data_IF_873680331319
#
_entry.id   IF_873680331319
#
_cell.length_a   1.000
_cell.length_b   1.000
_cell.length_c   1.000
_cell.angle_alpha   90.00
_cell.angle_beta   90.00
_cell.angle_gamma   90.00
#
_symmetry.space_group_name_H-M   'P 1'
#
loop_
_entity.id
_entity.type
_entity.pdbx_description
1 polymer ?
#
# COMPACT_ATOMS: atom_id res chain seq x y z
N UNK A 1 -2.09 20.55 -14.68
CA UNK A 1 -1.58 19.27 -14.15
C UNK A 1 -2.61 18.87 -13.05
N UNK A 2 -3.40 17.98 -13.27
CA UNK A 2 -4.05 17.11 -12.18
C UNK A 2 -3.51 16.97 -11.04
N UNK A 3 -3.16 17.23 -10.08
CA UNK A 3 -1.99 16.73 -8.42
C UNK A 3 -3.04 15.55 -7.92
N UNK A 4 -2.68 14.42 -8.72
CA UNK A 4 -2.97 13.27 -8.12
C UNK A 4 -3.02 13.32 -6.15
N UNK A 5 -4.41 13.59 -6.02
CA UNK A 5 -4.29 13.01 -4.34
C UNK A 5 -3.87 12.11 -4.09
N UNK A 6 -2.32 11.76 -3.74
CA UNK A 6 -1.75 10.52 -3.17
C UNK A 6 -1.91 10.86 -1.53
N UNK A 7 -2.90 9.92 -0.56
CA UNK A 7 -2.50 10.07 0.71
C UNK A 7 -1.82 9.12 1.35
N UNK A 8 -1.04 9.39 1.97
CA UNK A 8 0.14 8.46 2.49
C UNK A 8 -1.44 7.42 3.78
N UNK A 9 -1.33 5.63 3.69
CA UNK A 9 -2.07 5.29 4.46
C UNK A 9 -1.40 4.38 4.55
N UNK A 10 -1.99 3.30 5.65
CA UNK A 10 -1.35 2.07 6.49
C UNK A 10 -2.25 0.50 5.50
N UNK A 11 -1.70 -0.02 5.09
CA UNK A 11 -2.19 -1.54 4.86
C UNK A 11 -1.24 -2.99 5.18
N UNK A 12 -1.94 -3.58 5.06
CA UNK A 12 -1.83 -5.38 5.46
C UNK A 12 -1.55 -6.26 5.11
N UNK A 13 -0.27 -6.51 4.81
CA UNK A 13 -0.24 -8.12 3.21
C UNK A 13 -1.32 -8.59 3.81
N UNK A 14 -2.12 -9.35 3.16
CA UNK A 14 -3.01 -10.11 3.32
C UNK A 14 -2.44 -11.93 3.22
N UNK A 15 -1.01 -11.66 2.78
CA UNK A 15 -0.58 -13.30 2.43
C UNK A 15 -0.09 -13.80 4.40
N UNK A 16 0.97 -12.62 4.29
CA UNK A 16 1.81 -12.87 5.77
C UNK A 16 0.91 -11.62 6.99
N UNK A 17 0.43 -10.65 6.88
CA UNK A 17 -0.14 -9.87 7.77
C UNK A 17 0.60 -8.83 8.13
N UNK A 18 1.43 -9.00 7.62
CA UNK A 18 2.57 -7.80 7.78
C UNK A 18 2.02 -6.31 7.51
N UNK A 19 1.75 -5.01 8.22
CA UNK A 19 1.55 -3.67 8.20
C UNK A 19 2.46 -2.97 7.47
N UNK A 20 2.52 -2.17 6.68
CA UNK A 20 3.16 -1.55 5.69
C UNK A 20 2.96 0.20 5.55
N UNK A 21 3.39 1.24 5.61
CA UNK A 21 2.94 2.68 4.80
C UNK A 21 2.88 2.31 2.97
N UNK A 22 1.68 2.82 2.89
CA UNK A 22 1.84 2.60 1.30
C UNK A 22 1.01 3.77 1.01
N UNK A 23 1.06 4.28 -0.24
CA UNK A 23 0.28 5.59 -0.94
C UNK A 23 -1.20 5.09 -1.63
N UNK A 24 -1.96 5.96 -0.85
CA UNK A 24 -3.28 5.31 -1.54
C UNK A 24 -3.38 6.39 -2.70
N UNK A 25 -4.45 6.04 -4.07
CA UNK A 25 -5.59 7.05 -4.17
C UNK A 25 -6.84 6.60 -4.66
N UNK A 26 -7.64 7.49 -4.28
CA UNK A 26 -8.84 7.43 -4.28
C UNK A 26 -9.31 6.10 -3.78
N UNK A 27 -8.83 5.52 -2.70
CA UNK A 27 -9.62 4.31 -1.84
C UNK A 27 -8.67 3.05 -2.56
N UNK A 28 -8.09 3.27 -3.36
CA UNK A 28 -6.91 2.26 -3.57
C UNK A 28 -5.81 2.08 -3.14
N UNK A 29 -4.63 1.28 -2.75
CA UNK A 29 -3.38 0.91 -2.78
C UNK A 29 -3.18 0.93 -3.87
N UNK A 30 -1.86 2.05 -4.18
CA UNK A 30 -1.27 2.41 -5.24
C UNK A 30 0.10 1.32 -5.40
N UNK A 31 0.54 1.82 -3.96
CA UNK A 31 2.16 1.22 -3.79
C UNK A 31 2.69 1.03 -2.37
N UNK A 32 3.43 0.14 -1.93
CA UNK A 32 4.20 0.20 -0.54
C UNK A 32 5.23 1.73 -1.06
N UNK A 33 5.42 2.12 0.31
CA UNK A 33 6.25 2.80 0.60
C UNK A 33 7.59 2.46 1.06
N UNK A 34 8.52 2.85 0.35
CA UNK A 34 9.78 2.31 0.73
C UNK A 34 10.23 0.56 0.03
N UNK A 35 9.26 -0.12 -0.66
CA UNK A 35 9.39 -1.23 -1.06
C UNK A 35 8.68 -1.07 -2.82
N UNK A 36 9.61 -1.02 -3.34
CA UNK A 36 9.04 -1.61 -5.14
C UNK A 36 8.45 -2.64 -5.29
N UNK A 37 8.79 -3.86 -4.79
CA UNK A 37 8.47 -4.92 -5.26
C UNK A 37 7.01 -5.63 -4.83
N UNK A 38 6.58 -4.91 -3.36
CA UNK A 38 5.61 -5.32 -2.50
C UNK A 38 5.82 -5.64 -1.29
N UNK A 39 5.29 -6.93 -0.47
CA UNK A 39 5.85 -7.23 0.63
C UNK A 39 6.90 -8.04 0.52
N UNK A 40 8.20 -7.94 1.79
CA UNK A 40 9.44 -8.53 2.03
C UNK A 40 8.78 -10.25 1.64
N UNK A 41 7.93 -10.52 1.97
CA UNK A 41 7.35 -12.06 2.05
C UNK A 41 6.67 -12.55 0.56
N UNK A 42 6.68 -11.89 -0.54
CA UNK A 42 6.52 -11.96 -1.95
C UNK A 42 4.71 -11.59 -2.27
N UNK A 43 4.09 -11.22 -1.32
CA UNK A 43 2.67 -11.35 -1.25
C UNK A 43 2.45 -9.67 -2.33
N UNK A 44 1.84 -9.59 -3.11
CA UNK A 44 1.40 -8.58 -3.52
C UNK A 44 -0.16 -7.84 -3.54
N UNK A 45 -0.88 -8.70 -2.52
CA UNK A 45 -2.20 -8.57 -1.82
C UNK A 45 -1.74 -7.69 -0.66
N UNK A 46 -3.01 -6.24 -1.02
CA UNK A 46 -3.05 -5.69 0.35
C UNK A 46 -4.35 -5.15 1.06
N UNK A 47 -4.43 -5.08 1.90
CA UNK A 47 -5.55 -4.37 2.77
C UNK A 47 -5.41 -3.34 3.63
N UNK A 48 -6.12 -1.99 2.84
CA UNK A 48 -5.93 -0.66 3.13
C UNK A 48 -6.22 -0.93 5.08
N UNK A 49 -5.89 -0.59 5.98
CA UNK A 49 -6.32 -0.18 8.01
C UNK A 49 -7.05 0.99 7.65
N UNK A 50 -7.90 1.15 7.63
CA UNK A 50 -8.35 2.51 7.78
C UNK A 50 -8.06 3.05 8.92
#
# INVERSE_FOLDING_TARGET
>A
MATTQRTRGAARCTDCGRAMAVWLSTGDVVHPIGCTDGCPCGGTKFRVLA
#
